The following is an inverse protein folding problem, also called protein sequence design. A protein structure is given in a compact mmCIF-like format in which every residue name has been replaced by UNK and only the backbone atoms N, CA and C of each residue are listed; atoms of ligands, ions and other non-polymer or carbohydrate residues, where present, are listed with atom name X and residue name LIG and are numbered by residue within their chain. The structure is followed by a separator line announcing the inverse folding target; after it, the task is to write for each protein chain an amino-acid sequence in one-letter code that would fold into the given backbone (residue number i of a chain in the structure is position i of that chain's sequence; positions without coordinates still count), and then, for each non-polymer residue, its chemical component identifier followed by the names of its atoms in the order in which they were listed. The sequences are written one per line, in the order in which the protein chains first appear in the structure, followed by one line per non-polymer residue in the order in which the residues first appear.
data_IF_579346453888
#
_entry.id   IF_579346453888
#
_cell.length_a   1.000
_cell.length_b   1.000
_cell.length_c   1.000
_cell.angle_alpha   90.00
_cell.angle_beta   90.00
_cell.angle_gamma   90.00
#
_symmetry.space_group_name_H-M   'P 1'
#
loop_
_entity.id
_entity.type
_entity.pdbx_description
1 polymer ?
#
# COMPACT_ATOMS: atom_id res chain seq x y z
N UNK A 1 3.45 37.49 5.43
CA UNK A 1 4.31 36.47 5.20
C UNK A 1 3.64 35.07 5.75
N UNK A 2 2.71 34.04 5.61
CA UNK A 2 2.42 33.04 6.01
C UNK A 2 3.34 32.11 5.88
N UNK A 3 3.41 31.71 7.30
CA UNK A 3 4.42 30.97 7.63
C UNK A 3 4.10 29.15 7.38
N UNK A 4 4.99 28.84 5.97
CA UNK A 4 4.50 27.57 5.69
C UNK A 4 5.07 26.83 6.97
N UNK A 5 4.21 25.78 7.24
CA UNK A 5 4.87 25.09 8.35
C UNK A 5 5.07 24.04 8.02
N UNK A 6 6.56 23.42 8.00
CA UNK A 6 6.79 22.11 7.54
C UNK A 6 6.37 21.33 8.86
N UNK A 7 5.55 20.50 8.76
CA UNK A 7 5.62 19.42 9.49
C UNK A 7 5.94 18.05 9.26
N UNK A 8 6.74 17.60 10.12
CA UNK A 8 7.85 16.43 10.08
C UNK A 8 6.64 15.39 9.92
N UNK A 9 7.23 14.43 9.00
CA UNK A 9 7.01 13.48 7.95
C UNK A 9 5.66 12.87 8.43
N UNK A 10 4.47 13.07 8.35
CA UNK A 10 3.40 12.76 9.46
C UNK A 10 2.70 11.15 8.40
N UNK A 11 3.06 10.33 8.91
CA UNK A 11 2.12 8.95 7.72
C UNK A 11 1.66 9.18 7.22
N UNK A 12 1.21 9.39 5.58
CA UNK A 12 0.07 9.49 5.34
C UNK A 12 -1.09 8.54 5.30
N UNK A 13 -1.98 8.51 5.95
CA UNK A 13 -3.25 7.57 6.52
C UNK A 13 -4.48 7.94 5.06
N UNK A 14 -4.53 6.67 4.63
CA UNK A 14 -5.65 6.25 3.44
C UNK A 14 -6.57 5.53 4.40
N UNK A 15 -7.50 6.32 3.88
CA UNK A 15 -8.77 5.42 4.40
C UNK A 15 -9.10 4.69 3.05
N UNK A 16 -10.35 3.16 3.51
CA UNK A 16 -10.82 2.40 2.56
C UNK A 16 -11.28 3.30 1.18
N UNK A 17 -11.99 4.33 1.50
CA UNK A 17 -13.21 5.05 0.71
C UNK A 17 -11.55 6.00 -0.60
N UNK A 18 -10.63 6.83 0.02
CA UNK A 18 -9.99 7.01 -0.72
C UNK A 18 -9.09 6.26 -1.71
N UNK A 19 -8.48 5.09 -1.10
CA UNK A 19 -8.11 4.07 -1.45
C UNK A 19 -8.66 3.55 -2.48
N UNK A 20 -10.08 3.35 -2.37
CA UNK A 20 -10.69 2.98 -3.76
C UNK A 20 -11.02 3.73 -4.85
N UNK A 21 -11.24 5.22 -4.38
CA UNK A 21 -10.61 6.20 -5.27
C UNK A 21 -9.84 6.35 -6.30
N UNK A 22 -8.72 6.18 -5.74
CA UNK A 22 -7.48 6.67 -6.32
C UNK A 22 -7.27 4.98 -7.18
N UNK A 23 -7.86 3.85 -6.78
CA UNK A 23 -7.99 2.59 -7.92
C UNK A 23 -8.44 2.74 -8.98
N UNK A 24 -10.17 2.88 -8.48
CA UNK A 24 -11.20 3.21 -9.67
C UNK A 24 -10.45 4.55 -10.72
N UNK A 25 -10.42 5.72 -9.78
CA UNK A 25 -9.84 6.57 -11.19
C UNK A 25 -8.40 6.14 -11.78
N UNK A 26 -7.93 5.44 -11.36
CA UNK A 26 -6.14 4.77 -12.44
C UNK A 26 -6.78 4.03 -13.25
N UNK A 27 -7.84 2.71 -12.68
CA UNK A 27 -7.98 2.10 -14.14
C UNK A 27 -9.02 2.54 -14.85
N UNK A 28 -9.65 3.40 -14.55
CA UNK A 28 -10.51 4.32 -16.20
C UNK A 28 -9.24 4.81 -16.87
N UNK A 29 -8.43 5.18 -16.05
CA UNK A 29 -7.04 5.42 -17.02
C UNK A 29 -6.71 4.63 -17.63
N UNK A 30 -6.90 3.23 -17.31
CA UNK A 30 -6.13 2.19 -18.26
C UNK A 30 -6.92 1.53 -19.28
N UNK A 31 -8.70 1.72 -19.10
CA UNK A 31 -9.73 1.16 -19.90
C UNK A 31 -9.88 2.27 -20.66
N UNK A 32 -9.48 3.43 -21.10
CA UNK A 32 -8.95 5.00 -22.06
C UNK A 32 -7.90 4.28 -22.88
N UNK A 33 -7.04 3.52 -22.86
CA UNK A 33 -6.09 2.96 -23.66
C UNK A 33 -5.13 4.18 -22.79
N UNK A 34 -4.91 5.01 -22.10
CA UNK A 34 -3.83 5.63 -21.55
C UNK A 34 -2.61 5.32 -20.78
N UNK A 35 -2.36 3.83 -20.52
CA UNK A 35 -1.67 3.49 -19.61
C UNK A 35 -0.40 2.84 -20.59
N UNK A 36 0.75 3.39 -20.35
CA UNK A 36 2.41 2.90 -20.62
C UNK A 36 2.69 1.43 -20.06
N UNK A 37 3.37 0.36 -20.83
CA UNK A 37 3.85 -0.73 -20.79
C UNK A 37 4.38 -1.16 -19.32
N UNK A 38 5.01 -0.02 -19.17
CA UNK A 38 5.75 -0.58 -17.77
C UNK A 38 5.25 0.27 -16.15
N UNK A 39 3.63 1.26 -16.45
CA UNK A 39 3.22 1.48 -15.02
C UNK A 39 2.58 3.01 -15.81
N UNK A 40 2.50 3.46 -14.61
CA UNK A 40 1.63 5.14 -14.27
C UNK A 40 2.66 6.03 -14.51
N UNK A 41 2.37 7.32 -15.55
CA UNK A 41 3.37 8.26 -15.57
C UNK A 41 3.21 9.15 -14.34
N UNK A 42 4.07 9.91 -13.64
CA UNK A 42 3.84 10.92 -13.14
C UNK A 42 2.32 12.25 -13.82
N UNK A 43 2.33 12.19 -14.53
CA UNK A 43 1.26 12.63 -15.18
C UNK A 43 -0.11 12.47 -14.89
N UNK A 44 0.11 11.37 -14.72
CA UNK A 44 -1.64 10.28 -14.17
C UNK A 44 -1.70 10.59 -13.01
N UNK A 45 -0.37 10.23 -12.33
CA UNK A 45 -0.60 10.15 -10.52
C UNK A 45 -0.89 11.45 -9.97
N UNK A 46 -0.33 12.85 -11.19
CA UNK A 46 -0.88 14.13 -10.37
C UNK A 46 -2.15 14.30 -11.41
N UNK A 47 -2.46 13.89 -12.16
CA UNK A 47 -4.39 14.17 -12.41
C UNK A 47 -4.69 13.21 -11.14
N UNK A 48 -4.24 12.33 -10.71
CA UNK A 48 -5.25 11.38 -9.79
C UNK A 48 -5.22 12.09 -8.59
N UNK A 49 -3.76 12.74 -7.83
CA UNK A 49 -3.51 13.73 -6.87
C UNK A 49 -4.92 14.81 -7.07
N UNK A 50 -4.84 15.92 -7.56
CA UNK A 50 -5.82 17.19 -8.18
C UNK A 50 -7.09 16.48 -7.73
N UNK A 51 -7.69 14.85 -8.73
CA UNK A 51 -8.86 14.72 -8.53
C UNK A 51 -9.00 14.33 -7.18
N UNK A 52 -8.32 13.53 -6.43
CA UNK A 52 -8.61 13.26 -4.83
C UNK A 52 -8.58 14.82 -3.96
N UNK A 53 -7.63 15.61 -4.65
CA UNK A 53 -7.87 17.02 -4.02
C UNK A 53 -9.34 17.60 -3.90
N UNK A 54 -9.86 17.31 -5.16
CA UNK A 54 -11.33 18.36 -5.49
C UNK A 54 -12.44 17.28 -4.55
N UNK A 55 -11.99 16.01 -4.25
CA UNK A 55 -13.23 14.88 -4.43
C UNK A 55 -13.27 14.81 -1.72
N UNK A 56 -12.29 14.82 -1.65
CA UNK A 56 -11.65 14.87 -0.43
C UNK A 56 -11.03 16.04 0.17
N UNK A 57 -10.69 17.20 -0.44
CA UNK A 57 -10.04 18.09 0.02
C UNK A 57 -8.64 17.94 0.78
N UNK A 58 -8.43 17.22 -0.02
CA UNK A 58 -6.75 16.27 0.95
C UNK A 58 -5.60 16.78 0.14
N UNK A 59 -4.96 17.77 0.36
CA UNK A 59 -3.49 17.79 -0.12
C UNK A 59 -2.64 16.62 -0.50
N UNK A 60 -2.61 16.16 -1.43
CA UNK A 60 -1.70 15.07 -1.65
C UNK A 60 -0.80 15.37 -3.39
N UNK A 61 0.41 14.49 -3.49
CA UNK A 61 1.05 15.22 -4.63
C UNK A 61 1.14 14.03 -5.36
N UNK A 62 1.37 13.94 -6.52
CA UNK A 62 1.35 12.16 -7.58
C UNK A 62 2.37 11.38 -6.54
N UNK A 63 3.29 11.95 -6.27
CA UNK A 63 4.26 10.82 -5.41
C UNK A 63 3.66 10.21 -4.31
N UNK A 64 2.62 10.60 -3.25
CA UNK A 64 1.74 10.38 -2.15
C UNK A 64 1.35 9.28 -3.07
N UNK A 65 0.36 9.62 -4.11
CA UNK A 65 -0.23 8.43 -4.94
C UNK A 65 0.27 7.26 -5.36
N UNK A 66 1.89 7.83 -6.18
CA UNK A 66 2.65 6.44 -6.45
C UNK A 66 2.98 5.69 -5.22
N UNK A 67 3.08 6.14 -3.78
CA UNK A 67 3.97 5.74 -3.09
C UNK A 67 2.70 4.74 -2.14
N UNK A 68 1.74 5.01 -2.23
CA UNK A 68 0.34 4.30 -1.97
C UNK A 68 -0.35 3.07 -2.63
N UNK A 69 -0.15 3.14 -4.51
CA UNK A 69 0.42 1.79 -5.02
C UNK A 69 1.06 0.93 -4.88
N UNK A 70 2.28 1.55 -4.52
CA UNK A 70 3.38 0.56 -4.03
C UNK A 70 3.11 -0.22 -2.88
N UNK A 71 2.73 0.23 -2.11
CA UNK A 71 2.20 -0.30 -0.48
C UNK A 71 0.99 -1.01 -0.98
N UNK A 72 -0.36 -0.35 -1.83
CA UNK A 72 -1.16 -1.74 -2.31
C UNK A 72 -0.96 -2.78 -3.29
N UNK A 73 0.25 -2.91 -3.57
CA UNK A 73 0.57 -3.57 -4.83
C UNK A 73 1.24 -4.84 -3.93
N UNK A 74 2.30 -4.50 -2.73
CA UNK A 74 2.98 -5.16 -1.42
C UNK A 74 2.17 -6.00 -0.69
N UNK A 75 0.86 -5.47 -0.61
CA UNK A 75 -0.03 -5.82 0.66
C UNK A 75 -1.09 -6.84 -0.87
N UNK A 76 -1.14 -6.42 -1.91
CA UNK A 76 -2.06 -7.57 -3.12
C UNK A 76 -1.12 -8.90 -3.36
N UNK A 77 0.95 -8.96 -3.21
CA UNK A 77 1.56 -9.75 -2.96
C UNK A 77 1.28 -10.68 -2.27
N UNK A 78 1.64 -9.85 -0.75
CA UNK A 78 1.49 -10.86 0.09
C UNK A 78 0.18 -11.92 0.59
N UNK A 79 -0.61 -10.99 -0.01
CA UNK A 79 -2.20 -12.01 -0.04
C UNK A 79 -1.83 -13.29 -1.04
N UNK A 80 -1.51 -12.87 -1.95
CA UNK A 80 -1.60 -14.31 -3.16
C UNK A 80 -0.55 -15.10 -2.47
N UNK A 81 0.48 -14.52 -2.03
CA UNK A 81 1.68 -15.59 -1.35
C UNK A 81 0.76 -16.33 -0.22
N UNK A 82 -0.06 -16.11 0.68
CA UNK A 82 -0.74 -16.24 1.53
C UNK A 82 -1.74 -17.73 0.99
N UNK A 83 -2.95 -16.99 -0.01
CA UNK A 83 -3.48 -18.21 -1.16
C UNK A 83 -2.77 -19.05 -1.43
N UNK A 84 -1.39 -18.98 -1.85
CA UNK A 84 -0.41 -20.09 -2.41
C UNK A 84 0.02 -21.13 -1.44
N UNK A 85 -0.24 -20.52 -0.20
CA UNK A 85 0.33 -22.04 0.79
C UNK A 85 -0.71 -23.22 0.93
N UNK A 86 -0.06 -23.98 1.10
CA UNK A 86 -1.05 -25.56 0.96
C UNK A 86 -2.00 -25.93 2.78
N UNK A 87 -3.46 -25.95 2.01
CA UNK A 87 -4.05 -25.53 3.62
C UNK A 87 -4.49 -24.06 3.61
N UNK A 88 -4.58 -23.25 2.93
CA UNK A 88 -4.92 -22.17 3.15
C UNK A 88 -6.71 -22.21 2.25
N UNK A 89 -7.30 -21.96 3.03
CA UNK A 89 -8.81 -21.45 2.87
C UNK A 89 -8.69 -19.99 2.52
N UNK A 90 -9.49 -20.04 1.56
CA UNK A 90 -10.14 -18.70 1.07
C UNK A 90 -11.07 -18.85 1.38
N UNK A 91 -12.35 -17.73 1.79
CA UNK A 91 -13.55 -17.32 2.13
C UNK A 91 -13.96 -15.85 1.80
N UNK A 92 -14.51 -16.40 0.63
CA UNK A 92 -15.20 -15.69 -0.40
C UNK A 92 -16.41 -14.13 -0.43
N UNK A 93 -17.22 -15.12 0.74
CA UNK A 93 -18.08 -14.03 1.24
C UNK A 93 -17.63 -13.16 2.09
N UNK A 94 -16.29 -13.47 3.66
CA UNK A 94 -15.72 -12.48 4.10
C UNK A 94 -14.58 -11.75 3.75
N UNK A 95 -14.12 -12.17 2.68
CA UNK A 95 -12.67 -11.92 1.96
C UNK A 95 -11.49 -11.94 3.08
N UNK A 96 -11.63 -13.82 3.67
CA UNK A 96 -10.97 -13.80 4.63
C UNK A 96 -9.89 -15.02 4.66
N UNK A 97 -8.55 -15.04 4.30
CA UNK A 97 -7.35 -16.20 4.65
C UNK A 97 -7.45 -16.95 5.62
N UNK A 98 -7.87 -18.04 6.02
CA UNK A 98 -7.54 -18.89 6.92
C UNK A 98 -6.37 -19.91 7.05
N UNK A 99 -5.60 -19.91 7.86
CA UNK A 99 -4.47 -20.95 7.64
C UNK A 99 -4.58 -21.69 8.96
N UNK A 100 -4.06 -23.26 8.40
CA UNK A 100 -4.06 -23.80 9.51
C UNK A 100 -2.84 -23.31 10.66
N UNK A 101 -3.12 -23.89 12.06
CA UNK A 101 -2.52 -23.26 12.86
C UNK A 101 -0.82 -23.77 12.66
N UNK A 102 -0.32 -24.29 12.23
CA UNK A 102 0.73 -24.48 11.89
C UNK A 102 1.72 -23.75 11.17
N UNK A 103 1.00 -23.43 9.78
CA UNK A 103 1.20 -22.70 8.85
C UNK A 103 1.09 -21.27 9.64
N UNK A 104 0.24 -20.92 10.36
CA UNK A 104 -0.19 -19.23 10.75
C UNK A 104 1.21 -19.42 11.82
N UNK A 105 1.58 -20.01 12.58
CA UNK A 105 2.60 -19.78 13.75
C UNK A 105 3.93 -19.66 12.95
N UNK A 106 4.40 -20.44 11.63
CA UNK A 106 4.99 -20.11 10.87
C UNK A 106 5.43 -19.20 10.58
N UNK A 107 4.81 -18.27 10.09
CA UNK A 107 4.42 -17.08 9.53
C UNK A 107 4.52 -16.19 10.51
N UNK A 108 4.11 -15.85 11.52
CA UNK A 108 4.58 -15.50 12.40
C UNK A 108 5.50 -15.00 13.29
N UNK A 109 5.96 -16.43 13.22
CA UNK A 109 7.38 -16.27 13.91
C UNK A 109 8.80 -15.45 12.51
N UNK A 110 8.09 -15.97 11.94
CA UNK A 110 9.04 -15.21 10.39
C UNK A 110 8.72 -14.10 9.97
N UNK A 111 7.58 -12.94 10.44
CA UNK A 111 7.74 -11.80 10.68
C UNK A 111 8.24 -11.33 12.02
N UNK A 112 7.86 -12.05 12.98
CA UNK A 112 9.06 -11.32 14.34
C UNK A 112 9.83 -11.58 14.33
N UNK A 113 10.91 -12.65 13.81
CA UNK A 113 12.57 -12.59 13.66
C UNK A 113 12.54 -11.64 13.06
N UNK A 114 12.19 -11.31 11.98
CA UNK A 114 12.25 -10.40 10.55
C UNK A 114 12.50 -8.65 11.64
N UNK A 115 11.54 -8.62 12.55
CA UNK A 115 11.25 -7.47 13.34
C UNK A 115 12.85 -7.18 14.33
N UNK A 116 12.93 -8.42 15.13
CA UNK A 116 14.25 -8.96 15.94
C UNK A 116 15.68 -8.26 15.23
N UNK A 117 15.60 -9.07 14.28
CA UNK A 117 16.88 -8.97 13.43
C UNK A 117 17.13 -7.03 12.79
N UNK A 118 16.18 -6.65 12.35
CA UNK A 118 16.18 -5.49 11.92
C UNK A 118 16.64 -4.30 13.19
N UNK A 119 16.24 -4.91 14.64
CA UNK A 119 15.88 -4.16 16.01
C UNK A 119 17.84 -4.71 16.26
N UNK A 120 17.80 -5.82 16.12
CA UNK A 120 19.82 -6.09 16.31
C UNK A 120 20.34 -5.28 15.42
N UNK A 121 20.05 -5.08 14.50
CA UNK A 121 21.05 -4.50 13.33
C UNK A 121 21.03 -2.79 13.71
N UNK A 122 20.30 -2.67 13.88
CA UNK A 122 19.86 -1.17 14.49
C UNK A 122 20.83 -0.25 15.82
N UNK A 123 20.57 -1.50 16.71
CA UNK A 123 21.34 -0.91 17.93
C UNK A 123 22.77 -1.62 18.02
N UNK A 124 22.77 -2.26 17.10
CA UNK A 124 24.51 -2.74 16.79
C UNK A 124 25.59 -1.67 16.24
N UNK A 125 24.75 -0.29 15.31
CA UNK A 125 24.92 0.93 14.59
C UNK A 125 24.92 2.29 15.50
N UNK A 126 24.76 1.99 16.93
CA UNK A 126 24.59 2.73 17.25
C UNK A 126 25.17 2.36 18.79
N UNK A 127 26.99 2.20 18.78
CA UNK A 127 28.13 2.16 19.45
C UNK A 127 29.25 2.35 19.12
#
# INVERSE_FOLDING_TARGET
MEVESKSAAGQTVWTASQSTFVHTFLANFIDEGLKTSTGFKKVHLNKCAEALKEKFKLNRTGDHIGNHLKTLRRRYVKINQLRSFSGALWDEDQYIISLDHEHYRNHFESVCRLATVVQDQLDDHVY
#
